data_IF_008676458081
#
_entry.id   IF_008676458081
#
_cell.length_a   1.000
_cell.length_b   1.000
_cell.length_c   1.000
_cell.angle_alpha   90.00
_cell.angle_beta   90.00
_cell.angle_gamma   90.00
#
_symmetry.space_group_name_H-M   'P 1'
#
loop_
_entity.id
_entity.type
_entity.pdbx_description
1 polymer ?
#
# COMPACT_ATOMS: atom_id res chain seq x y z
N UNK A 1 15.82 42.23 -28.70
CA UNK A 1 16.51 41.27 -28.65
C UNK A 1 15.02 40.11 -28.88
N UNK A 2 15.19 39.36 -30.12
CA UNK A 2 13.78 38.34 -30.24
C UNK A 2 13.92 36.57 -29.94
N UNK A 3 13.18 36.40 -29.35
CA UNK A 3 13.39 34.88 -29.41
C UNK A 3 11.90 34.55 -29.29
N UNK A 4 12.47 33.31 -30.68
CA UNK A 4 10.68 32.69 -31.37
C UNK A 4 11.00 31.33 -31.28
N UNK A 5 10.20 30.34 -30.69
CA UNK A 5 9.82 29.01 -30.99
C UNK A 5 9.19 28.98 -31.63
N UNK A 6 8.85 27.07 -32.69
CA UNK A 6 8.90 26.93 -33.42
C UNK A 6 8.42 25.29 -33.15
N UNK A 7 7.10 24.55 -32.92
CA UNK A 7 6.99 23.30 -32.70
C UNK A 7 6.14 22.41 -33.67
N UNK A 8 6.04 21.46 -34.52
CA UNK A 8 5.92 21.17 -35.42
C UNK A 8 5.04 19.91 -34.74
N UNK A 9 3.42 19.93 -35.45
CA UNK A 9 2.47 19.24 -34.95
C UNK A 9 2.55 17.95 -34.87
N UNK A 10 3.10 17.46 -35.96
CA UNK A 10 3.25 15.82 -35.72
C UNK A 10 4.31 14.87 -34.98
N UNK A 11 5.86 15.92 -34.99
CA UNK A 11 6.10 15.48 -33.85
C UNK A 11 6.06 15.72 -32.42
N UNK A 12 5.40 16.56 -32.16
CA UNK A 12 4.33 16.82 -31.01
C UNK A 12 3.37 15.96 -30.84
N UNK A 13 2.70 15.03 -31.67
CA UNK A 13 1.65 14.33 -31.46
C UNK A 13 2.34 13.27 -31.09
N UNK A 14 3.39 12.39 -31.81
CA UNK A 14 4.29 11.36 -31.18
C UNK A 14 4.60 11.43 -30.24
N UNK A 15 5.38 12.98 -29.65
CA UNK A 15 6.19 12.64 -28.35
C UNK A 15 4.94 12.41 -27.34
N UNK A 16 3.74 13.10 -27.76
CA UNK A 16 2.08 12.66 -26.45
C UNK A 16 1.88 11.61 -26.63
N UNK A 17 2.05 11.19 -27.82
CA UNK A 17 1.62 9.14 -28.06
C UNK A 17 2.59 8.54 -27.03
N UNK A 18 3.95 8.88 -27.00
CA UNK A 18 4.81 8.02 -26.54
C UNK A 18 4.48 8.39 -25.20
N UNK A 19 4.57 9.82 -24.75
CA UNK A 19 4.38 9.97 -23.19
C UNK A 19 2.91 9.55 -22.64
N UNK A 20 1.99 9.28 -23.11
CA UNK A 20 0.62 8.90 -22.67
C UNK A 20 0.54 7.06 -22.80
N UNK A 21 1.49 6.64 -23.75
CA UNK A 21 1.49 4.83 -23.37
C UNK A 21 2.80 4.45 -22.73
N UNK A 22 3.66 5.76 -22.37
CA UNK A 22 4.94 4.59 -21.40
C UNK A 22 5.42 5.25 -19.90
N UNK A 23 5.19 7.15 -20.49
CA UNK A 23 5.57 7.65 -18.92
C UNK A 23 4.29 7.59 -17.97
N UNK A 24 2.87 8.22 -18.37
CA UNK A 24 1.78 8.24 -17.61
C UNK A 24 1.52 6.62 -16.75
N UNK A 25 1.49 5.33 -17.29
CA UNK A 25 1.08 4.02 -16.80
C UNK A 25 2.72 4.05 -15.91
N UNK A 26 3.83 4.04 -16.07
CA UNK A 26 4.86 3.57 -15.19
C UNK A 26 4.93 4.77 -13.60
N UNK A 27 4.63 6.14 -14.40
CA UNK A 27 4.58 6.95 -13.28
C UNK A 27 3.81 6.91 -12.24
N UNK A 28 2.29 6.46 -13.08
CA UNK A 28 0.94 5.79 -12.05
C UNK A 28 1.09 4.94 -11.09
N UNK A 29 2.03 3.71 -11.62
CA UNK A 29 2.39 2.72 -11.28
C UNK A 29 3.29 3.06 -10.09
N UNK A 30 4.37 3.61 -10.15
CA UNK A 30 5.42 3.88 -9.06
C UNK A 30 4.59 4.66 -8.05
N UNK A 31 3.60 5.92 -8.21
CA UNK A 31 3.16 6.57 -7.18
C UNK A 31 1.68 5.57 -7.06
N UNK A 32 1.10 4.06 -7.01
CA UNK A 32 0.52 4.00 -6.29
C UNK A 32 1.25 2.75 -5.85
N UNK A 33 2.27 2.51 -5.84
CA UNK A 33 3.24 1.43 -5.34
C UNK A 33 3.61 2.06 -4.38
N UNK A 34 4.20 3.51 -4.42
CA UNK A 34 4.30 4.50 -2.65
C UNK A 34 3.37 4.40 -1.87
N UNK A 35 2.48 4.70 -2.26
CA UNK A 35 1.50 5.27 -1.56
C UNK A 35 0.66 3.71 -0.74
N UNK A 36 0.60 2.71 -1.55
CA UNK A 36 0.13 1.20 -1.21
C UNK A 36 1.41 1.05 -0.22
N UNK A 37 2.49 1.05 0.44
CA UNK A 37 3.92 1.16 0.95
C UNK A 37 3.87 2.15 2.11
N UNK A 38 2.92 3.41 1.78
CA UNK A 38 2.94 4.59 2.75
C UNK A 38 1.46 3.73 4.17
N UNK A 39 0.36 3.76 3.12
CA UNK A 39 -0.50 3.21 4.04
C UNK A 39 -0.13 1.81 4.67
N UNK A 40 0.50 0.73 3.97
CA UNK A 40 0.62 -0.37 5.04
C UNK A 40 1.92 0.02 6.12
N UNK A 41 2.90 0.79 6.07
CA UNK A 41 3.27 1.30 6.98
C UNK A 41 2.92 1.77 8.18
N UNK A 42 1.83 2.91 7.74
CA UNK A 42 0.65 3.45 9.23
C UNK A 42 -0.27 2.45 9.34
N UNK A 43 -0.63 1.41 8.67
CA UNK A 43 -1.70 0.39 9.38
C UNK A 43 -0.96 -0.77 10.09
N UNK A 44 0.43 -0.73 9.89
CA UNK A 44 1.29 -1.87 10.85
C UNK A 44 1.90 -1.11 12.47
N UNK A 45 2.02 0.37 12.22
CA UNK A 45 2.44 0.67 13.15
C UNK A 45 1.07 0.92 13.85
N UNK A 46 0.09 1.23 13.72
CA UNK A 46 -1.47 1.31 14.56
C UNK A 46 -1.85 0.19 14.70
N UNK A 47 -1.25 -1.10 14.49
CA UNK A 47 -1.92 -2.10 15.19
C UNK A 47 -1.72 -2.62 16.11
N UNK A 48 -2.78 -2.74 17.03
CA UNK A 48 -2.32 -2.59 18.76
C UNK A 48 -2.35 -4.46 18.85
N UNK A 49 -1.92 -5.34 18.28
CA UNK A 49 -1.39 -6.44 18.76
C UNK A 49 -0.12 -6.81 18.81
N UNK A 50 0.19 -7.68 20.03
CA UNK A 50 1.48 -7.84 20.84
C UNK A 50 2.09 -9.22 19.89
N UNK A 51 0.76 -10.27 19.69
CA UNK A 51 1.25 -11.62 19.32
C UNK A 51 1.67 -11.99 17.82
N UNK A 52 1.68 -10.09 17.00
CA UNK A 52 2.31 -10.15 16.01
C UNK A 52 1.55 -10.94 14.56
N UNK A 53 0.58 -11.64 14.84
CA UNK A 53 0.08 -12.32 13.85
C UNK A 53 -0.71 -11.49 12.50
N UNK A 54 -1.52 -10.62 13.38
CA UNK A 54 -2.05 -9.54 12.06
C UNK A 54 -1.21 -8.35 11.72
N UNK A 55 -0.03 -8.23 12.14
CA UNK A 55 0.89 -7.23 12.09
C UNK A 55 1.73 -8.15 10.89
N UNK A 56 2.28 -9.57 11.13
CA UNK A 56 2.74 -10.23 10.49
C UNK A 56 2.52 -10.01 8.70
N UNK A 57 1.04 -10.40 8.70
CA UNK A 57 -0.12 -10.56 7.32
C UNK A 57 0.25 -9.14 6.81
N UNK A 58 0.25 -7.86 7.15
CA UNK A 58 0.24 -6.26 6.71
C UNK A 58 1.71 -6.35 6.37
N UNK A 59 2.67 -7.04 7.17
CA UNK A 59 4.10 -7.04 6.94
C UNK A 59 4.32 -7.59 5.82
N UNK A 60 3.85 -8.94 5.62
CA UNK A 60 4.19 -9.73 4.48
C UNK A 60 3.28 -9.00 2.87
N UNK A 61 2.44 -8.36 3.22
CA UNK A 61 1.86 -7.70 1.89
C UNK A 61 2.52 -6.32 1.55
N UNK A 62 3.23 -5.70 2.68
CA UNK A 62 4.17 -4.57 2.51
C UNK A 62 5.40 -5.57 1.46
N UNK A 63 5.92 -6.35 1.88
CA UNK A 63 6.42 -6.96 1.62
C UNK A 63 7.08 -7.39 -0.12
N UNK A 64 5.69 -8.06 -0.17
CA UNK A 64 5.41 -8.12 -1.62
C UNK A 64 5.14 -7.13 -2.65
N UNK A 65 5.49 -5.24 -1.57
CA UNK A 65 5.13 -4.27 -2.69
C UNK A 65 6.28 -4.07 -2.70
N UNK A 66 7.35 -4.49 -2.17
CA UNK A 66 8.70 -4.03 -2.08
C UNK A 66 9.05 -2.88 -0.99
N UNK A 67 8.30 -3.35 -0.04
CA UNK A 67 8.41 -2.30 1.17
C UNK A 67 9.31 -2.79 2.29
N UNK A 68 9.68 -1.95 3.15
CA UNK A 68 10.41 -2.37 4.55
C UNK A 68 9.25 -2.30 5.69
N UNK A 69 9.41 -3.49 6.38
CA UNK A 69 8.83 -3.58 7.67
C UNK A 69 9.26 -2.70 8.83
N UNK A 70 8.23 -1.35 9.28
CA UNK A 70 9.22 -0.60 10.32
C UNK A 70 10.02 -1.26 11.45
N UNK A 71 11.01 -0.61 12.19
CA UNK A 71 11.76 -1.05 12.93
C UNK A 71 10.24 -1.51 14.02
N UNK A 72 10.83 -2.56 15.12
CA UNK A 72 10.02 -2.91 16.18
C UNK A 72 8.49 -3.38 15.88
N UNK A 73 8.18 -3.66 14.33
CA UNK A 73 6.66 -4.44 14.10
C UNK A 73 6.46 -5.48 14.93
N UNK A 74 7.12 -6.32 14.90
CA UNK A 74 7.02 -7.22 15.89
C UNK A 74 6.39 -7.36 17.57
N UNK A 75 6.18 -5.50 18.38
CA UNK A 75 5.84 -6.18 19.15
C UNK A 75 6.96 -6.44 20.33
N UNK A 76 6.57 -6.10 21.46
CA UNK A 76 7.13 -6.22 22.97
C UNK A 76 7.08 -8.04 23.15
N UNK A 77 6.30 -9.28 22.68
CA UNK A 77 6.25 -10.17 23.10
C UNK A 77 6.09 -11.00 21.97
N UNK A 78 6.76 -11.19 20.85
CA UNK A 78 6.18 -11.89 19.85
C UNK A 78 6.15 -13.62 20.04
N UNK A 79 5.26 -13.76 19.36
CA UNK A 79 5.25 -15.21 19.14
C UNK A 79 5.44 -15.53 17.84
N UNK A 80 7.16 -16.12 17.65
CA UNK A 80 7.34 -16.56 16.52
C UNK A 80 5.86 -17.65 15.35
N UNK A 81 5.75 -18.38 16.40
CA UNK A 81 4.39 -19.40 15.68
C UNK A 81 3.26 -18.67 15.17
N UNK A 82 2.97 -17.36 15.90
CA UNK A 82 1.56 -16.45 15.46
C UNK A 82 2.37 -15.81 14.17
N UNK A 83 3.48 -15.22 14.41
CA UNK A 83 3.98 -14.25 13.33
C UNK A 83 4.03 -14.87 11.62
N UNK A 84 4.48 -16.37 11.95
CA UNK A 84 4.81 -17.30 10.65
C UNK A 84 3.38 -17.48 10.21
N UNK A 85 2.65 -17.92 10.97
CA UNK A 85 1.00 -18.35 10.21
C UNK A 85 0.47 -17.20 9.77
N UNK A 86 0.84 -15.69 10.82
CA UNK A 86 0.13 -14.31 10.25
C UNK A 86 0.69 -14.16 8.74
N UNK A 87 1.97 -14.06 8.53
CA UNK A 87 2.73 -13.73 7.35
C UNK A 87 1.90 -14.45 6.18
N UNK A 88 1.52 -15.77 6.60
CA UNK A 88 0.95 -16.62 5.55
C UNK A 88 -0.79 -15.74 4.66
N UNK A 89 -1.25 -14.89 5.61
CA UNK A 89 -2.75 -14.35 5.36
C UNK A 89 -2.44 -13.30 4.92
N UNK A 90 -1.24 -12.78 4.48
CA UNK A 90 -0.98 -11.34 3.91
C UNK A 90 -0.58 -11.81 2.76
N UNK A 91 -1.57 -11.12 1.29
CA UNK A 91 -1.58 -11.54 0.22
C UNK A 91 -1.57 -9.84 -0.83
N UNK A 92 -1.28 -9.59 -1.76
CA UNK A 92 -1.18 -8.66 -2.48
C UNK A 92 -1.77 -8.85 -3.89
N UNK A 93 -2.57 -8.10 -4.21
CA UNK A 93 -3.07 -8.03 -6.16
C UNK A 93 -2.79 -7.00 -6.45
N UNK A 94 -2.11 -6.77 -7.70
CA UNK A 94 -1.67 -5.91 -8.54
C UNK A 94 -2.14 -5.92 -9.57
N UNK A 95 -3.61 -5.08 -10.84
CA UNK A 95 -3.85 -4.99 -11.67
C UNK A 95 -3.34 -4.03 -12.20
N UNK A 96 -2.47 -3.63 -13.08
CA UNK A 96 -2.19 -2.71 -13.65
C UNK A 96 -2.54 -2.49 -15.56
N UNK A 97 -3.21 -1.82 -15.87
CA UNK A 97 -3.90 -1.61 -16.97
C UNK A 97 -3.57 -0.72 -18.14
N UNK A 98 -3.69 -0.42 -18.86
CA UNK A 98 -3.27 1.38 -19.83
C UNK A 98 -3.98 2.22 -19.01
N UNK A 99 -4.80 2.24 -18.36
CA UNK A 99 -6.00 3.50 -17.25
C UNK A 99 -5.73 3.45 -16.48
N UNK A 100 -5.56 2.02 -15.82
CA UNK A 100 -6.03 1.90 -13.90
C UNK A 100 -4.72 1.06 -13.26
N UNK A 101 -4.26 1.48 -12.40
CA UNK A 101 -3.17 0.74 -11.20
C UNK A 101 -4.03 0.43 -10.12
N UNK A 102 -4.35 -0.81 -9.78
CA UNK A 102 -5.24 -1.13 -8.88
C UNK A 102 -4.01 -2.24 -7.78
N UNK A 103 -4.34 -1.67 -6.60
CA UNK A 103 -3.38 -2.76 -5.77
C UNK A 103 -4.30 -2.97 -4.75
N UNK A 104 -4.49 -4.20 -4.15
CA UNK A 104 -5.52 -4.92 -3.02
C UNK A 104 -4.05 -5.22 -1.99
N UNK A 105 -4.31 -4.88 -1.03
CA UNK A 105 -3.83 -5.64 -0.14
C UNK A 105 -4.55 -6.09 1.12
N UNK A 106 -4.17 -7.47 0.66
CA UNK A 106 -5.48 -8.70 2.25
C UNK A 106 -5.10 -9.08 3.14
N UNK A 107 -5.47 -8.98 4.22
CA UNK A 107 -5.09 -9.66 5.44
C UNK A 107 -6.14 -10.49 6.16
N UNK A 108 -6.05 -11.57 5.91
CA UNK A 108 -7.03 -12.94 5.97
C UNK A 108 -7.46 -13.54 7.56
N UNK A 109 -6.24 -12.71 8.42
CA UNK A 109 -6.40 -13.45 9.77
C UNK A 109 -8.16 -12.66 10.31
N UNK A 110 -8.55 -14.22 11.04
CA UNK A 110 -9.48 -14.13 10.99
C UNK A 110 -10.23 -13.07 12.34
N UNK A 111 -9.57 -12.55 13.30
CA UNK A 111 -9.73 -11.55 14.03
C UNK A 111 -9.69 -10.17 13.53
N UNK A 112 -9.12 -9.84 12.45
CA UNK A 112 -8.63 -8.86 11.93
C UNK A 112 -9.90 -7.47 11.81
N UNK A 113 -11.09 -7.92 10.98
CA UNK A 113 -12.47 -7.24 11.20
C UNK A 113 -13.09 -6.41 12.38
N UNK A 114 -12.63 -7.12 13.64
CA UNK A 114 -12.66 -6.65 14.93
C UNK A 114 -11.97 -5.90 15.55
N UNK A 115 -10.67 -5.96 15.15
CA UNK A 115 -9.32 -5.00 15.11
C UNK A 115 -9.96 -3.63 14.74
N UNK A 116 -9.94 -3.62 13.42
CA UNK A 116 -10.56 -2.56 12.43
C UNK A 116 -12.01 -1.95 13.24
N UNK A 117 -13.43 -3.00 13.08
CA UNK A 117 -14.35 -2.22 13.41
C UNK A 117 -14.78 -2.38 15.04
N UNK A 118 -14.07 -2.97 15.46
CA UNK A 118 -14.58 -2.87 17.15
C UNK A 118 -15.46 -4.18 16.83
N UNK A 119 -16.04 -4.46 18.27
CA UNK A 119 -16.70 -5.97 18.90
C UNK A 119 -17.78 -5.62 19.89
N UNK A 120 -18.76 -5.87 20.85
CA UNK A 120 -19.71 -5.52 21.46
C UNK A 120 -19.77 -5.08 22.76
N UNK A 121 -18.15 -5.33 22.81
CA UNK A 121 -17.29 -4.70 24.37
C UNK A 121 -15.92 -4.02 24.13
N UNK A 122 -15.69 -3.81 22.90
CA UNK A 122 -14.14 -3.26 22.68
C UNK A 122 -14.61 -1.81 21.53
N UNK A 123 -14.15 -0.95 21.50
CA UNK A 123 -13.96 0.05 20.43
C UNK A 123 -12.97 -0.45 19.52
N UNK A 124 -13.28 0.22 18.09
CA UNK A 124 -12.47 -0.01 16.96
C UNK A 124 -11.04 0.58 17.25
N UNK A 125 -9.87 -0.41 17.09
CA UNK A 125 -8.72 0.42 16.62
C UNK A 125 -8.32 1.71 15.37
N UNK A 126 -9.97 1.01 14.17
CA UNK A 126 -9.15 1.54 12.70
C UNK A 126 -7.88 2.05 12.17
N UNK A 127 -7.30 1.10 12.13
CA UNK A 127 -5.87 1.04 11.71
C UNK A 127 -5.92 1.41 10.34
N UNK A 128 -7.31 1.07 9.38
CA UNK A 128 -7.11 0.99 7.84
C UNK A 128 -7.66 2.40 8.11
N UNK A 129 -8.21 2.62 8.53
CA UNK A 129 -9.24 3.87 8.13
C UNK A 129 -8.42 5.37 8.51
N UNK A 130 -7.56 4.85 9.62
CA UNK A 130 -7.23 6.24 9.82
C UNK A 130 -5.82 6.46 9.09
N UNK A 131 -5.08 5.13 9.11
CA UNK A 131 -4.04 4.96 7.76
C UNK A 131 -4.64 5.77 6.60
N UNK A 132 -5.58 5.19 5.64
CA UNK A 132 -6.26 5.67 4.81
C UNK A 132 -6.37 7.62 4.59
N UNK A 133 -6.81 7.61 5.87
CA UNK A 133 -6.91 9.14 5.86
C UNK A 133 -5.32 10.29 6.33
N UNK A 134 -4.56 9.95 6.07
CA UNK A 134 -3.36 10.10 6.96
C UNK A 134 -2.72 10.61 4.81
N UNK A 135 -3.30 9.79 4.16
CA UNK A 135 -2.53 10.15 3.18
C UNK A 135 -3.24 10.53 1.84
N UNK A 136 -4.88 11.08 2.32
CA UNK A 136 -5.80 12.15 1.73
C UNK A 136 -5.55 13.65 2.00
N UNK A 137 -4.60 13.93 3.05
CA UNK A 137 -4.22 14.74 3.78
C UNK A 137 -2.88 15.81 3.36
#
# INVERSE_FOLDING_TARGET
>A
MNISASVEKEKLQQEMNLFSKQDVPRKRNKFMRMLAIRVLQNIIKRNPVESGASRAAWVAALEQLGGTAPVGWQGDSPEAASINEGAKQGEVTINDTRQQTKIEATNNVEYIAYLEYGASNRSPFRMVRQALAEVEN
#
